data_IF_579216734001
#
_entry.id   IF_579216734001
#
_cell.length_a   1.000
_cell.length_b   1.000
_cell.length_c   1.000
_cell.angle_alpha   90.00
_cell.angle_beta   90.00
_cell.angle_gamma   90.00
#
_symmetry.space_group_name_H-M   'P 1'
#
loop_
_entity.id
_entity.type
_entity.pdbx_description
1 polymer ?
#
# COMPACT_ATOMS: atom_id res chain seq x y z
N UNK A 1 8.03 0.57 -16.94
CA UNK A 1 6.93 1.83 -16.38
C UNK A 1 6.20 2.08 -16.97
N UNK A 2 5.07 1.63 -17.02
CA UNK A 2 3.60 1.66 -17.41
C UNK A 2 3.44 3.18 -17.37
N UNK A 3 2.67 3.89 -18.90
CA UNK A 3 3.00 5.78 -18.84
C UNK A 3 1.35 5.74 -18.69
N UNK A 4 1.19 6.68 -17.53
CA UNK A 4 -0.19 6.66 -17.43
C UNK A 4 -0.04 8.53 -17.26
N UNK A 5 -0.56 9.47 -18.27
CA UNK A 5 -1.19 10.55 -18.04
C UNK A 5 -2.18 10.80 -16.52
N UNK A 6 -1.72 12.31 -16.44
CA UNK A 6 -2.79 12.72 -15.79
C UNK A 6 -4.47 12.81 -16.18
N UNK A 7 -4.16 13.19 -17.25
CA UNK A 7 -5.40 13.60 -18.07
C UNK A 7 -6.36 12.08 -18.47
N UNK A 8 -5.56 11.06 -18.51
CA UNK A 8 -6.01 9.08 -18.46
C UNK A 8 -6.34 8.85 -16.70
N UNK A 9 -6.05 9.39 -16.15
CA UNK A 9 -6.18 9.09 -14.86
C UNK A 9 -7.69 10.01 -14.17
N UNK A 10 -8.05 11.72 -14.45
CA UNK A 10 -8.92 11.46 -14.44
C UNK A 10 -10.49 11.23 -14.83
N UNK A 11 -9.63 10.73 -16.20
CA UNK A 11 -11.09 10.29 -17.15
C UNK A 11 -11.53 8.89 -16.79
N UNK A 12 -10.68 7.76 -16.34
CA UNK A 12 -10.69 7.01 -15.93
C UNK A 12 -11.75 6.75 -14.33
N UNK A 13 -11.42 7.58 -13.59
CA UNK A 13 -11.97 7.98 -12.12
C UNK A 13 -10.69 7.55 -11.20
N UNK A 14 -9.48 7.95 -11.63
CA UNK A 14 -8.30 6.67 -10.72
C UNK A 14 -8.60 7.81 -9.40
N UNK A 15 -8.54 9.40 -9.56
CA UNK A 15 -7.98 10.17 -8.93
C UNK A 15 -8.81 11.34 -9.33
N UNK A 16 -10.12 11.89 -8.74
CA UNK A 16 -10.81 12.36 -8.67
C UNK A 16 -11.18 13.61 -7.41
N UNK A 17 -10.84 14.87 -7.46
CA UNK A 17 -11.18 15.62 -6.40
C UNK A 17 -12.94 16.29 -6.14
N UNK A 18 -13.49 16.04 -6.73
CA UNK A 18 -14.97 16.03 -6.54
C UNK A 18 -16.23 14.90 -6.04
N UNK A 19 -15.83 13.41 -6.71
CA UNK A 19 -16.49 12.62 -5.99
C UNK A 19 -15.56 11.68 -5.56
N UNK A 20 -16.32 10.42 -5.38
CA UNK A 20 -15.74 9.28 -4.73
C UNK A 20 -14.87 8.43 -6.37
N UNK A 21 -13.39 8.43 -6.18
CA UNK A 21 -12.71 8.18 -6.67
C UNK A 21 -12.52 6.61 -6.52
N UNK A 22 -11.55 5.58 -7.07
CA UNK A 22 -10.96 4.23 -7.08
C UNK A 22 -10.00 4.48 -5.89
N UNK A 23 -9.58 5.39 -5.50
CA UNK A 23 -8.47 5.42 -4.35
C UNK A 23 -9.18 5.46 -3.09
N UNK A 24 -10.17 6.57 -3.14
CA UNK A 24 -11.17 6.32 -1.89
C UNK A 24 -12.44 4.38 -1.72
N UNK A 25 -12.53 3.93 -3.03
CA UNK A 25 -12.73 2.66 -3.02
C UNK A 25 -12.46 2.12 -2.26
N UNK A 26 -10.78 1.70 -2.47
CA UNK A 26 -10.13 0.78 -1.94
C UNK A 26 -9.07 1.21 -0.29
N UNK A 27 -9.48 2.43 -0.28
CA UNK A 27 -9.24 3.53 1.11
C UNK A 27 -9.75 3.06 2.61
N UNK A 28 -9.43 1.81 2.75
CA UNK A 28 -9.93 1.41 4.06
C UNK A 28 -8.77 1.56 4.99
N UNK A 29 -7.75 1.89 4.88
CA UNK A 29 -6.11 1.69 6.08
C UNK A 29 -6.12 2.32 7.12
N UNK A 30 -5.50 1.76 8.07
CA UNK A 30 -5.63 2.10 9.21
C UNK A 30 -4.67 3.10 9.39
N UNK A 31 -3.70 3.48 8.90
CA UNK A 31 -2.64 4.54 9.56
C UNK A 31 -2.51 5.18 8.12
N UNK A 32 -1.66 6.39 8.78
CA UNK A 32 -1.31 7.77 7.18
C UNK A 32 -0.29 6.96 6.35
N UNK A 33 1.03 6.41 6.54
CA UNK A 33 2.18 5.65 6.19
C UNK A 33 0.84 4.63 5.35
N UNK A 34 0.47 4.23 5.45
CA UNK A 34 -0.60 3.01 4.67
C UNK A 34 -1.24 3.62 3.39
N UNK A 35 -1.77 4.86 3.96
CA UNK A 35 -2.62 5.57 2.69
C UNK A 35 -1.87 6.02 2.12
N UNK A 36 -0.65 6.62 2.49
CA UNK A 36 0.08 7.10 1.30
C UNK A 36 1.12 5.92 0.32
N UNK A 37 1.30 4.53 1.00
CA UNK A 37 1.91 3.52 0.51
C UNK A 37 0.72 3.20 -0.68
N UNK A 38 -0.66 3.21 0.02
CA UNK A 38 -1.75 3.01 -0.99
C UNK A 38 -1.62 3.92 -2.45
N UNK A 39 -1.28 5.09 -2.19
CA UNK A 39 -1.96 6.19 -3.18
C UNK A 39 -0.78 5.67 -4.03
N UNK A 40 0.88 5.24 -3.56
CA UNK A 40 1.95 5.03 -4.21
C UNK A 40 1.66 4.08 -5.86
N UNK A 41 0.69 2.88 -4.71
CA UNK A 41 0.58 2.10 -6.09
C UNK A 41 -0.19 2.73 -7.18
N UNK A 42 -1.23 3.76 -6.76
CA UNK A 42 -1.80 4.15 -8.22
C UNK A 42 -1.15 4.93 -9.00
N UNK A 43 -0.09 5.80 -8.35
CA UNK A 43 0.98 6.14 -9.14
C UNK A 43 2.21 5.65 -9.82
N UNK A 44 2.28 4.66 -9.48
CA UNK A 44 2.98 3.63 -10.43
C UNK A 44 2.80 2.40 -10.81
N UNK A 45 2.12 1.85 -11.49
CA UNK A 45 1.27 0.71 -12.08
C UNK A 45 2.64 0.02 -12.33
N UNK A 46 2.63 -1.74 -11.78
CA UNK A 46 3.25 -2.80 -11.84
C UNK A 46 3.56 -3.19 -13.49
N UNK A 47 4.60 -3.19 -13.97
CA UNK A 47 4.88 -3.25 -15.56
C UNK A 47 5.57 -4.67 -15.79
N UNK A 48 5.21 -6.09 -14.38
CA UNK A 48 6.04 -7.53 -14.56
C UNK A 48 4.94 -8.44 -14.20
N UNK A 49 4.66 -9.53 -14.69
CA UNK A 49 3.37 -10.41 -14.77
C UNK A 49 3.83 -10.76 -13.19
N UNK A 50 5.34 -10.99 -12.86
CA UNK A 50 5.56 -12.04 -11.59
C UNK A 50 5.27 -10.59 -10.44
N UNK A 51 5.44 -9.38 -10.25
CA UNK A 51 4.87 -8.51 -9.82
C UNK A 51 4.03 -8.35 -8.85
N UNK A 52 2.44 -8.68 -9.96
CA UNK A 52 1.45 -8.33 -10.61
C UNK A 52 0.87 -9.78 -9.50
N UNK A 53 1.43 -10.61 -9.72
CA UNK A 53 0.73 -12.44 -9.37
C UNK A 53 1.02 -12.21 -7.69
N UNK A 54 2.47 -11.71 -7.32
CA UNK A 54 3.22 -11.90 -6.27
C UNK A 54 2.25 -10.68 -5.34
N UNK A 55 1.80 -9.54 -5.63
CA UNK A 55 0.88 -8.50 -4.82
C UNK A 55 -0.51 -9.05 -4.91
N UNK A 56 -1.37 -9.98 -6.21
CA UNK A 56 -2.69 -10.59 -5.85
C UNK A 56 -2.52 -11.50 -4.58
N UNK A 57 -1.35 -12.54 -4.84
CA UNK A 57 -1.48 -13.71 -3.60
C UNK A 57 -1.27 -13.13 -2.09
N UNK A 58 -0.32 -11.99 -2.32
CA UNK A 58 -0.28 -11.44 -1.26
C UNK A 58 -2.03 -10.47 -0.39
N UNK A 59 -2.77 -10.18 -1.57
CA UNK A 59 -3.99 -9.89 -1.35
C UNK A 59 -4.75 -10.69 -0.59
N UNK A 60 -4.88 -11.56 -1.98
CA UNK A 60 -5.75 -12.88 -1.07
C UNK A 60 -5.85 -13.51 0.07
N UNK A 61 -3.86 -13.87 0.55
CA UNK A 61 -3.09 -14.21 1.81
C UNK A 61 -3.68 -13.26 2.72
N UNK A 62 -3.94 -12.15 2.69
CA UNK A 62 -4.49 -10.85 3.88
C UNK A 62 -6.08 -10.95 4.09
N UNK A 63 -6.79 -11.57 2.96
CA UNK A 63 -8.10 -11.47 3.36
C UNK A 63 -8.33 -13.07 4.43
N UNK A 64 -7.71 -13.75 5.10
CA UNK A 64 -7.55 -14.75 5.47
C UNK A 64 -6.74 -14.70 6.80
N UNK A 65 -6.25 -13.04 7.22
CA UNK A 65 -5.65 -13.17 8.05
C UNK A 65 -5.46 -11.60 8.68
N UNK A 66 -5.79 -11.40 9.95
CA UNK A 66 -6.18 -10.15 10.43
C UNK A 66 -5.19 -10.00 10.94
N UNK A 67 -4.50 -8.16 10.60
CA UNK A 67 -3.34 -7.50 10.86
C UNK A 67 -4.00 -6.28 11.50
N UNK A 68 -5.34 -5.90 12.05
CA UNK A 68 -5.73 -5.24 12.53
C UNK A 68 -5.16 -5.32 14.16
N UNK A 69 -4.63 -6.27 15.16
CA UNK A 69 -4.16 -5.87 16.08
C UNK A 69 -2.35 -5.22 16.04
N UNK A 70 -1.81 -5.17 15.11
CA UNK A 70 -0.58 -5.08 14.94
C UNK A 70 -0.35 -3.38 14.52
N UNK A 71 -1.70 -3.10 14.03
CA UNK A 71 -1.92 -1.51 13.19
C UNK A 71 -2.82 -1.04 14.05
N UNK A 72 -2.71 0.43 14.84
CA UNK A 72 -2.83 1.17 15.69
C UNK A 72 -3.02 3.03 15.12
N UNK A 73 -3.58 3.38 14.49
CA UNK A 73 -3.14 4.60 13.57
C UNK A 73 -2.42 6.04 15.30
N UNK A 74 -2.71 5.42 16.50
CA UNK A 74 -2.11 6.76 16.99
C UNK A 74 -0.62 6.30 17.58
N UNK A 75 -0.86 4.86 17.51
CA UNK A 75 0.73 4.22 17.59
C UNK A 75 1.51 4.51 16.91
N UNK A 76 1.08 4.46 15.47
CA UNK A 76 2.44 5.18 14.21
C UNK A 76 2.60 6.32 14.33
N UNK A 77 1.67 7.32 14.87
CA UNK A 77 1.96 8.92 14.87
C UNK A 77 2.99 8.98 16.35
N UNK A 78 2.61 8.32 17.06
CA UNK A 78 3.31 8.34 18.77
C UNK A 78 4.76 7.48 17.90
N UNK A 79 5.15 6.89 17.23
CA UNK A 79 6.12 5.94 16.53
C UNK A 79 7.27 6.57 15.68
N UNK A 80 6.59 7.79 14.85
CA UNK A 80 7.73 8.68 13.84
C UNK A 80 7.27 10.49 14.89
N UNK A 81 6.94 10.12 15.81
CA UNK A 81 7.19 11.18 16.52
C UNK A 81 8.88 11.28 17.62
N UNK A 82 8.36 9.53 17.80
CA UNK A 82 9.73 9.00 19.14
C UNK A 82 11.10 9.09 17.88
N UNK A 83 10.55 8.58 16.72
CA UNK A 83 12.04 8.42 15.81
C UNK A 83 12.26 10.15 15.20
N UNK A 84 11.62 11.00 15.35
CA UNK A 84 11.61 12.39 14.87
C UNK A 84 12.21 13.56 16.00
N UNK A 85 12.17 12.85 17.52
CA UNK A 85 12.85 13.35 18.66
C UNK A 85 14.16 14.06 18.43
N UNK A 86 14.64 15.17 18.51
CA UNK A 86 16.00 15.37 18.36
C UNK A 86 17.09 14.75 18.79
N UNK A 87 18.19 13.89 17.93
CA UNK A 87 19.41 13.22 18.59
C UNK A 87 20.10 14.46 19.30
N UNK A 88 19.87 14.21 20.53
CA UNK A 88 21.01 14.80 21.48
C UNK A 88 22.47 14.82 21.02
N UNK A 89 23.22 15.48 20.90
CA UNK A 89 24.05 15.56 20.36
C UNK A 89 25.02 14.09 20.72
N UNK A 90 25.20 13.38 19.57
CA UNK A 90 26.34 12.63 19.72
C UNK A 90 27.32 12.65 21.09
N UNK A 91 26.34 11.46 21.68
CA UNK A 91 27.25 10.63 22.70
C UNK A 91 28.28 9.45 22.38
N UNK A 92 29.14 9.52 22.17
CA UNK A 92 30.01 8.31 21.67
C UNK A 92 29.99 7.15 22.55
N UNK A 93 29.27 7.24 23.70
CA UNK A 93 28.72 6.56 24.92
C UNK A 93 27.59 6.75 25.79
N UNK A 94 27.35 5.51 25.85
CA UNK A 94 25.96 4.61 26.78
C UNK A 94 26.24 6.03 28.04
N UNK A 95 26.80 5.90 28.74
CA UNK A 95 26.84 6.47 29.60
C UNK A 95 27.28 8.38 29.63
N UNK A 96 27.27 8.63 28.51
CA UNK A 96 27.20 9.90 28.30
C UNK A 96 25.97 11.09 27.81
N UNK A 97 24.95 9.43 26.99
CA UNK A 97 23.90 9.95 26.47
C UNK A 97 22.67 9.76 28.10
N UNK A 98 22.88 8.86 28.73
CA UNK A 98 22.69 9.14 30.23
C UNK A 98 22.50 10.34 31.01
N UNK A 99 24.22 10.84 31.08
CA UNK A 99 24.10 11.77 31.90
C UNK A 99 23.65 13.55 31.01
N UNK A 100 23.58 12.91 29.91
CA UNK A 100 23.03 14.31 28.93
C UNK A 100 21.48 13.80 29.35
N UNK A 101 21.12 13.12 29.26
CA UNK A 101 18.99 12.99 29.33
C UNK A 101 18.74 13.35 30.82
N UNK A 102 19.60 12.81 32.15
CA UNK A 102 19.31 13.58 33.25
C UNK A 102 19.86 15.32 33.45
N UNK A 103 20.52 15.39 32.95
CA UNK A 103 21.18 16.88 33.43
C UNK A 103 20.21 17.90 32.08
N UNK A 104 19.73 17.68 31.37
CA UNK A 104 18.72 18.81 30.53
C UNK A 104 17.36 18.90 30.74
N UNK A 105 17.16 18.43 31.94
CA UNK A 105 15.58 18.67 31.96
C UNK A 105 14.74 17.70 33.36
N UNK A 106 15.84 17.91 34.40
CA UNK A 106 15.01 16.80 35.57
C UNK A 106 13.83 16.65 36.24
N UNK A 107 13.64 18.22 36.38
CA UNK A 107 12.49 18.61 37.23
C UNK A 107 11.33 19.38 36.02
N UNK A 108 11.15 18.63 35.03
CA UNK A 108 9.95 19.31 34.17
C UNK A 108 8.89 18.86 33.72
N UNK A 109 7.73 19.00 33.88
CA UNK A 109 6.73 17.82 33.78
C UNK A 109 6.88 17.76 32.24
N UNK A 110 7.84 18.16 31.24
CA UNK A 110 7.61 17.64 30.10
C UNK A 110 8.93 16.35 29.62
N UNK A 111 10.03 16.56 30.99
CA UNK A 111 10.30 15.07 31.03
C UNK A 111 9.60 13.89 31.07
N UNK A 112 8.79 14.08 32.07
CA UNK A 112 8.14 12.64 32.19
C UNK A 112 7.15 12.57 31.07
N UNK A 113 6.29 13.44 30.44
CA UNK A 113 6.24 12.91 29.12
C UNK A 113 6.94 12.81 28.12
N UNK A 114 7.64 12.80 27.96
CA UNK A 114 8.99 11.84 27.11
C UNK A 114 9.34 11.20 27.46
N UNK A 115 9.61 10.33 28.81
CA UNK A 115 9.83 9.07 29.42
C UNK A 115 8.59 8.41 29.37
N UNK A 116 7.51 8.70 29.20
CA UNK A 116 6.61 7.95 28.77
C UNK A 116 6.27 7.36 27.40
N UNK A 117 6.43 8.63 26.29
CA UNK A 117 6.49 8.25 24.75
C UNK A 117 7.60 7.44 24.74
N UNK A 118 8.94 7.39 25.12
CA UNK A 118 9.95 6.67 25.24
C UNK A 118 9.45 5.06 25.18
N UNK A 119 9.17 5.29 26.74
CA UNK A 119 8.75 3.66 26.96
C UNK A 119 7.70 3.20 26.33
N UNK A 120 6.70 3.85 26.06
CA UNK A 120 5.74 3.26 25.03
C UNK A 120 6.38 2.78 23.54
N UNK A 121 6.98 4.23 23.06
CA UNK A 121 7.71 3.51 22.18
C UNK A 121 8.46 2.29 21.87
N UNK A 122 9.19 2.52 22.56
CA UNK A 122 10.61 0.50 22.73
C UNK A 122 9.39 -0.65 22.83
N UNK A 123 8.70 -0.30 23.41
CA UNK A 123 7.34 -1.67 23.84
C UNK A 123 6.52 -2.06 22.43
N UNK A 124 6.27 -0.68 21.62
CA UNK A 124 5.49 -0.80 20.33
C UNK A 124 6.09 -1.45 19.62
N UNK A 125 7.70 -0.89 19.13
CA UNK A 125 8.46 -1.66 18.48
C UNK A 125 8.80 -2.99 18.34
N UNK A 126 8.66 -3.34 19.71
CA UNK A 126 8.61 -4.72 20.35
C UNK A 126 7.57 -5.74 19.49
N UNK A 127 7.09 -4.95 20.08
CA UNK A 127 5.17 -5.76 19.61
C UNK A 127 5.52 -5.77 17.94
N UNK A 128 5.59 -4.91 17.37
CA UNK A 128 5.37 -4.59 15.86
C UNK A 128 6.96 -5.71 15.51
N UNK A 129 7.96 -5.89 15.79
CA UNK A 129 8.52 -6.71 15.27
C UNK A 129 8.48 -8.07 15.42
N UNK A 130 7.86 -8.52 16.85
CA UNK A 130 7.65 -9.49 16.89
C UNK A 130 6.13 -10.25 16.46
N UNK A 131 5.10 -9.32 16.56
CA UNK A 131 3.93 -9.29 15.31
C UNK A 131 4.65 -9.95 14.25
N UNK A 132 5.40 -8.85 13.06
CA UNK A 132 5.66 -9.28 12.19
C UNK A 132 6.38 -10.55 12.18
N UNK A 133 7.48 -10.92 12.96
CA UNK A 133 8.00 -12.22 12.80
C UNK A 133 7.00 -13.66 12.80
N UNK A 134 5.84 -13.69 13.68
CA UNK A 134 5.14 -14.63 13.77
C UNK A 134 4.36 -14.26 12.64
N UNK A 135 3.82 -13.18 11.86
CA UNK A 135 3.29 -12.97 10.72
C UNK A 135 3.78 -13.70 10.02
N UNK A 136 5.31 -13.33 9.45
CA UNK A 136 5.72 -13.86 8.60
C UNK A 136 5.94 -15.38 8.71
N UNK A 137 5.74 -15.54 9.36
CA UNK A 137 6.34 -17.42 9.86
C UNK A 137 5.01 -18.34 9.79
N UNK A 138 3.30 -17.41 9.29
CA UNK A 138 2.36 -18.04 8.95
C UNK A 138 2.33 -18.17 7.71
N UNK A 139 2.97 -17.06 7.29
CA UNK A 139 2.93 -17.16 5.94
C UNK A 139 3.48 -17.84 4.82
N UNK A 140 4.01 -19.30 5.34
CA UNK A 140 5.30 -19.78 5.11
C UNK A 140 4.43 -21.36 3.82
N UNK A 141 3.41 -20.91 3.37
CA UNK A 141 2.41 -22.56 2.90
C UNK A 141 1.75 -22.30 1.48
N UNK A 142 2.20 -21.10 0.81
CA UNK A 142 1.35 -21.03 -0.24
C UNK A 142 1.72 -19.86 -1.56
N UNK A 143 2.86 -20.40 -2.28
CA UNK A 143 3.10 -20.02 -3.77
C UNK A 143 4.04 -19.06 -3.60
N UNK A 144 4.15 -18.01 -4.98
CA UNK A 144 5.07 -17.65 -5.80
C UNK A 144 5.69 -16.05 -4.71
N UNK A 145 4.99 -15.65 -3.59
CA UNK A 145 4.84 -14.61 -2.68
C UNK A 145 6.35 -14.82 -1.97
N UNK A 146 6.82 -15.73 -1.85
CA UNK A 146 8.41 -16.12 -1.39
C UNK A 146 9.19 -15.28 -1.61
N UNK A 147 9.55 -14.28 -2.41
CA UNK A 147 10.22 -13.35 -2.53
C UNK A 147 10.43 -11.88 -1.86
N UNK A 148 9.00 -11.63 -1.64
CA UNK A 148 8.38 -10.24 -1.20
C UNK A 148 8.82 -10.93 0.48
N UNK A 149 8.47 -11.98 0.74
CA UNK A 149 8.18 -12.28 2.41
C UNK A 149 9.43 -12.53 2.64
N UNK A 150 10.59 -13.27 1.79
CA UNK A 150 11.46 -13.17 2.41
C UNK A 150 13.03 -12.20 2.76
N UNK A 151 12.15 -10.67 1.82
CA UNK A 151 12.58 -9.45 2.31
C UNK A 151 12.34 -8.79 3.70
N UNK A 152 10.83 -8.96 3.21
CA UNK A 152 10.29 -8.48 4.65
C UNK A 152 11.02 -9.04 6.49
N UNK A 153 11.83 -10.03 6.11
CA UNK A 153 11.81 -11.46 6.62
C UNK A 153 13.35 -10.87 7.28
N UNK A 154 14.12 -10.31 6.11
CA UNK A 154 15.15 -9.66 6.72
C UNK A 154 15.42 -8.64 7.43
N UNK A 155 14.42 -7.53 7.18
CA UNK A 155 14.06 -6.09 7.87
C UNK A 155 13.85 -6.77 8.87
N UNK A 156 13.37 -7.88 9.32
CA UNK A 156 12.73 -8.08 10.74
C UNK A 156 14.06 -8.57 11.67
N UNK A 157 14.44 -9.37 10.68
CA UNK A 157 16.13 -9.88 11.43
C UNK A 157 17.19 -8.92 11.22
N UNK A 158 17.30 -7.90 10.74
CA UNK A 158 17.91 -6.88 11.09
C UNK A 158 17.81 -6.27 12.55
N UNK A 159 16.48 -6.20 12.56
CA UNK A 159 16.24 -5.48 13.73
C UNK A 159 16.88 -6.11 15.23
N UNK A 160 16.59 -7.62 15.05
CA UNK A 160 16.44 -8.61 16.01
C UNK A 160 17.91 -8.90 16.58
N UNK A 161 18.75 -8.99 14.86
CA UNK A 161 20.44 -9.03 15.53
C UNK A 161 20.70 -8.42 16.78
N UNK A 162 22.11 -8.80 17.44
CA UNK A 162 22.49 -8.80 18.41
C UNK A 162 21.39 -7.91 19.44
N UNK A 163 20.15 -8.19 19.53
CA UNK A 163 19.76 -7.93 20.90
C UNK A 163 19.61 -9.24 21.60
N UNK A 164 19.23 -9.23 23.07
CA UNK A 164 19.11 -10.36 24.00
C UNK A 164 17.83 -10.80 23.95
N UNK A 165 17.28 -11.49 23.95
CA UNK A 165 16.36 -12.55 23.93
C UNK A 165 15.26 -12.33 24.55
N UNK A 166 15.97 -12.31 26.39
CA UNK A 166 15.41 -12.07 27.42
C UNK A 166 15.04 -10.64 28.27
N UNK A 167 16.12 -10.19 27.23
CA UNK A 167 15.54 -8.31 27.41
C UNK A 167 14.67 -8.15 26.96
N UNK A 168 14.53 -8.67 25.10
CA UNK A 168 13.15 -8.42 24.46
C UNK A 168 11.85 -8.98 24.54
N UNK A 169 11.87 -10.03 25.61
CA UNK A 169 10.77 -10.87 26.29
C UNK A 169 10.30 -10.12 27.46
N UNK A 170 11.08 -9.10 27.99
CA UNK A 170 10.68 -7.65 29.16
C UNK A 170 10.43 -7.03 28.57
N UNK A 171 11.03 -6.77 27.12
CA UNK A 171 10.39 -5.20 26.44
C UNK A 171 8.62 -5.56 26.09
N UNK A 172 8.54 -6.62 25.63
CA UNK A 172 6.87 -6.98 25.40
C UNK A 172 5.82 -7.92 26.28
N UNK A 173 7.04 -7.63 27.84
CA UNK A 173 5.92 -7.56 28.86
C UNK A 173 5.78 -6.37 29.47
N UNK A 174 6.10 -4.72 28.87
CA UNK A 174 6.09 -3.82 29.43
C UNK A 174 7.11 -3.69 30.81
N UNK A 175 7.57 -4.34 31.37
CA UNK A 175 8.35 -4.28 32.37
C UNK A 175 10.08 -4.14 32.05
N UNK A 176 9.91 -2.68 32.14
CA UNK A 176 11.20 -1.91 32.17
C UNK A 176 11.95 -1.38 33.41
N UNK A 177 13.03 -1.53 33.58
CA UNK A 177 14.05 -0.97 34.25
C UNK A 177 14.56 0.34 33.52
N UNK A 178 15.19 0.87 34.19
CA UNK A 178 15.32 2.73 33.74
C UNK A 178 16.91 2.54 32.82
N UNK A 179 17.41 1.44 33.25
CA UNK A 179 18.72 1.16 32.53
C UNK A 179 18.20 0.04 31.09
N UNK A 180 17.49 -0.47 31.20
CA UNK A 180 16.66 -1.07 29.81
C UNK A 180 15.94 0.08 28.55
N UNK A 181 15.16 0.77 29.53
CA UNK A 181 14.97 1.73 28.80
C UNK A 181 15.65 2.83 27.90
N UNK A 182 17.08 3.18 28.80
CA UNK A 182 18.01 3.72 28.37
C UNK A 182 18.52 3.25 26.98
N UNK A 183 18.79 2.03 27.20
CA UNK A 183 19.73 0.96 26.37
C UNK A 183 18.58 0.99 24.75
N UNK A 184 17.49 0.52 24.97
CA UNK A 184 17.18 0.14 23.94
C UNK A 184 16.45 1.74 23.06
N UNK A 185 16.64 2.95 24.19
CA UNK A 185 16.09 4.13 23.28
C UNK A 185 17.35 4.21 22.42
N UNK A 186 18.76 4.16 23.11
CA UNK A 186 19.65 4.58 22.37
C UNK A 186 19.76 3.54 21.21
N UNK A 187 19.79 2.36 21.44
CA UNK A 187 20.11 1.38 20.29
C UNK A 187 19.11 1.11 18.92
N UNK A 188 17.35 1.94 19.74
CA UNK A 188 16.81 1.96 18.36
C UNK A 188 16.51 3.07 17.77
N UNK A 189 17.21 4.42 18.23
CA UNK A 189 17.62 5.70 17.73
C UNK A 189 18.87 6.21 17.26
N UNK A 190 19.63 5.44 17.39
CA UNK A 190 21.26 5.64 16.81
C UNK A 190 20.92 4.76 16.01
N UNK A 191 21.25 3.53 16.83
CA UNK A 191 22.31 2.06 15.94
C UNK A 191 21.28 1.81 15.28
N UNK A 192 20.05 1.12 15.36
CA UNK A 192 19.09 0.32 14.31
C UNK A 192 17.67 1.31 14.00
N UNK A 193 17.77 2.61 13.67
CA UNK A 193 17.09 3.69 12.94
C UNK A 193 16.52 3.24 11.93
N UNK A 194 17.95 2.63 10.81
CA UNK A 194 16.86 2.74 9.44
C UNK A 194 16.37 1.24 9.54
N UNK A 195 17.06 0.42 10.24
CA UNK A 195 16.25 -1.26 10.67
C UNK A 195 14.95 -1.11 11.01
N UNK A 196 14.73 0.11 12.03
CA UNK A 196 13.12 0.42 12.07
C UNK A 196 12.43 1.25 11.33
N UNK A 197 12.93 1.75 10.46
CA UNK A 197 12.36 2.69 9.45
C UNK A 197 11.77 2.24 8.48
N UNK A 198 12.66 1.08 8.03
CA UNK A 198 12.02 -0.52 7.03
C UNK A 198 11.19 -1.40 7.75
N UNK A 199 11.50 -1.37 8.97
CA UNK A 199 10.37 -1.85 9.58
C UNK A 199 8.76 -1.62 9.64
N UNK A 200 8.58 0.08 9.69
CA UNK A 200 7.42 0.77 9.41
C UNK A 200 7.28 0.99 7.80
N UNK A 201 8.29 0.81 6.91
CA UNK A 201 8.05 1.07 5.37
C UNK A 201 6.81 -0.55 5.40
N UNK A 202 7.49 -1.58 5.93
CA UNK A 202 6.84 -2.71 5.87
C UNK A 202 5.15 -3.17 6.21
N UNK A 203 5.31 -2.21 7.72
CA UNK A 203 3.67 -2.14 8.43
C UNK A 203 3.26 -1.41 7.09
N UNK A 204 3.80 -0.15 6.61
CA UNK A 204 2.47 0.70 5.95
C UNK A 204 2.38 0.00 4.44
N UNK A 205 3.25 -0.79 3.88
CA UNK A 205 2.76 -2.22 2.84
C UNK A 205 1.63 -2.51 2.70
N UNK A 206 1.81 -3.58 4.23
CA UNK A 206 0.88 -4.40 4.69
C UNK A 206 -0.54 -3.77 5.15
N UNK A 207 -0.56 -2.59 5.47
CA UNK A 207 -1.59 -2.00 5.53
C UNK A 207 -2.46 -1.77 4.74
N UNK A 208 -1.62 -1.09 3.37
CA UNK A 208 -2.14 -1.14 2.11
C UNK A 208 -2.80 -1.97 1.31
N UNK A 209 -2.31 -3.39 1.21
CA UNK A 209 -2.40 -4.49 1.02
C UNK A 209 -3.73 -4.95 1.85
N UNK A 210 -3.81 -5.25 3.14
CA UNK A 210 -4.92 -5.37 3.97
C UNK A 210 -6.01 -4.34 3.43
N UNK A 211 -5.89 -2.92 3.47
CA UNK A 211 -7.30 -2.11 3.08
C UNK A 211 -7.57 -3.17 1.48
N UNK A 212 -6.83 -3.34 0.69
CA UNK A 212 -7.38 -3.43 -0.73
C UNK A 212 -8.45 -4.89 -0.44
N UNK A 213 -7.76 -5.75 0.63
CA UNK A 213 -8.56 -7.48 0.97
C UNK A 213 -9.67 -6.87 1.91
N UNK A 214 -9.80 -5.97 2.38
CA UNK A 214 -10.99 -5.53 3.48
C UNK A 214 -11.70 -4.80 2.48
N UNK A 215 -11.62 -3.90 1.56
CA UNK A 215 -12.50 -3.08 0.24
C UNK A 215 -12.99 -3.98 -0.36
N UNK A 216 -12.54 -5.67 -0.70
CA UNK A 216 -13.67 -6.47 -1.70
C UNK A 216 -14.37 -7.46 -0.90
N UNK A 217 -14.12 -7.61 0.45
CA UNK A 217 -14.92 -8.28 1.18
C UNK A 217 -16.19 -8.13 0.89
N UNK A 218 -17.06 -9.42 0.43
CA UNK A 218 -18.46 -9.51 0.27
C UNK A 218 -19.04 -8.46 -1.43
N UNK A 219 -17.76 -8.42 -1.91
CA UNK A 219 -17.80 -7.66 -3.41
C UNK A 219 -17.65 -8.46 -4.23
N UNK A 220 -18.33 -8.67 -5.66
CA UNK A 220 -17.94 -9.63 -6.95
C UNK A 220 -17.15 -9.35 -7.74
N UNK A 221 -15.77 -8.77 -6.83
CA UNK A 221 -14.82 -8.18 -7.51
C UNK A 221 -13.60 -9.77 -7.85
N UNK A 222 -13.33 -9.63 -8.92
CA UNK A 222 -12.11 -10.72 -9.37
C UNK A 222 -10.65 -10.46 -9.36
N UNK A 223 -9.86 -11.24 -9.17
CA UNK A 223 -8.22 -11.28 -9.90
C UNK A 223 -7.83 -11.50 -11.25
N UNK A 224 -6.92 -10.53 -11.88
CA UNK A 224 -6.79 -10.50 -13.42
C UNK A 224 -6.20 -11.61 -13.46
N UNK A 225 -6.30 -12.32 -14.94
CA UNK A 225 -5.41 -13.79 -14.93
C UNK A 225 -4.04 -12.75 -16.13
N UNK A 226 -2.72 -12.26 -15.39
CA UNK A 226 -2.43 -12.11 -16.53
C UNK A 226 -1.36 -12.97 -17.58
N UNK A 227 -1.84 -12.84 -19.00
CA UNK A 227 -0.82 -13.60 -20.09
C UNK A 227 0.39 -13.16 -20.71
N UNK A 228 1.02 -14.03 -21.16
CA UNK A 228 2.77 -13.31 -21.55
C UNK A 228 1.75 -12.61 -23.57
N UNK A 229 2.64 -11.88 -23.68
CA UNK A 229 2.55 -11.41 -25.38
C UNK A 229 2.37 -12.47 -26.30
N UNK A 230 3.44 -13.15 -25.70
CA UNK A 230 4.32 -14.46 -27.19
C UNK A 230 3.74 -15.30 -28.04
N UNK A 231 2.25 -15.75 -26.94
CA UNK A 231 1.44 -16.86 -27.63
C UNK A 231 -0.29 -16.85 -27.84
N UNK A 232 -0.67 -16.19 -27.59
CA UNK A 232 -1.79 -15.71 -27.46
C UNK A 232 -2.51 -14.87 -28.50
N UNK A 233 -3.76 -15.34 -29.16
CA UNK A 233 -4.53 -13.92 -29.88
C UNK A 233 -5.42 -13.52 -29.14
N UNK A 234 -5.57 -13.04 -28.16
CA UNK A 234 -6.17 -12.37 -26.83
C UNK A 234 -5.44 -11.42 -26.34
N UNK A 235 -5.92 -10.33 -26.30
CA UNK A 235 -5.23 -9.29 -25.83
C UNK A 235 -6.11 -8.85 -24.22
N UNK A 236 -7.09 -8.68 -24.50
CA UNK A 236 -8.35 -8.51 -23.08
C UNK A 236 -9.46 -9.72 -23.35
N UNK A 237 -9.91 -9.74 -22.79
CA UNK A 237 -11.34 -10.86 -22.72
C UNK A 237 -11.77 -10.70 -20.86
N UNK A 238 -12.82 -9.70 -20.92
CA UNK A 238 -13.54 -9.55 -19.82
C UNK A 238 -14.94 -10.13 -19.63
N UNK A 239 -15.45 -10.75 -18.88
CA UNK A 239 -16.52 -11.37 -18.66
C UNK A 239 -17.17 -10.90 -18.02
N UNK A 240 -18.85 -10.08 -18.45
CA UNK A 240 -19.34 -9.61 -17.12
C UNK A 240 -18.59 -8.42 -16.65
N UNK A 241 -18.42 -7.69 -17.33
CA UNK A 241 -17.46 -5.98 -16.82
C UNK A 241 -19.00 -5.63 -16.32
N UNK A 242 -18.16 -4.43 -15.51
CA UNK A 242 -19.40 -3.44 -15.04
C UNK A 242 -18.46 -2.80 -14.37
N UNK A 243 -19.17 -1.52 -14.38
CA UNK A 243 -18.81 0.36 -13.77
C UNK A 243 -18.64 0.06 -12.11
N UNK A 244 -17.63 0.25 -11.07
CA UNK A 244 -17.46 0.03 -9.82
C UNK A 244 -18.65 1.37 -9.49
N UNK A 245 -18.57 2.52 -10.47
CA UNK A 245 -19.65 3.20 -9.57
C UNK A 245 -20.80 3.66 -9.56
N UNK A 246 -21.60 2.37 -10.38
CA UNK A 246 -22.66 2.58 -11.26
C UNK A 246 -23.59 1.73 -9.95
N UNK A 247 -25.15 1.80 -9.23
CA UNK A 247 -25.22 1.01 -8.97
C UNK A 247 -26.10 0.29 -10.01
N UNK A 248 -26.52 -1.29 -9.83
CA UNK A 248 -27.04 -1.66 -10.67
C UNK A 248 -26.51 -1.95 -11.88
N UNK A 249 -25.52 -1.29 -12.22
CA UNK A 249 -24.61 -1.76 -13.44
C UNK A 249 -25.11 -3.34 -14.15
N UNK A 250 -25.52 -2.58 -15.95
CA UNK A 250 -25.44 -3.38 -16.51
C UNK A 250 -24.01 -4.41 -16.86
N UNK A 251 -23.79 -5.70 -17.01
CA UNK A 251 -22.97 -5.90 -17.32
C UNK A 251 -22.42 -6.54 -18.33
N UNK A 252 -20.83 -6.22 -19.36
CA UNK A 252 -21.02 -6.25 -20.51
C UNK A 252 -19.47 -7.45 -20.70
N UNK A 253 -19.60 -8.56 -21.61
CA UNK A 253 -18.81 -9.07 -22.16
C UNK A 253 -17.51 -8.47 -23.05
N UNK A 254 -16.57 -8.61 -23.42
CA UNK A 254 -15.21 -7.57 -23.62
C UNK A 254 -14.53 -9.05 -24.20
N UNK A 255 -14.20 -8.45 -25.27
CA UNK A 255 -12.63 -9.15 -26.54
C UNK A 255 -12.19 -8.49 -27.62
N UNK A 256 -11.43 -8.20 -26.76
CA UNK A 256 -10.11 -7.53 -28.00
C UNK A 256 -9.14 -8.64 -28.60
N UNK A 257 -8.74 -8.72 -29.29
CA UNK A 257 -7.76 -10.03 -30.28
C UNK A 257 -6.83 -8.90 -30.67
N UNK A 258 -5.85 -9.53 -30.92
CA UNK A 258 -4.38 -8.84 -31.53
C UNK A 258 -4.87 -8.44 -32.74
N UNK A 259 -5.66 -9.46 -34.28
CA UNK A 259 -5.97 -9.21 -35.37
C UNK A 259 -7.38 -8.00 -35.27
N UNK A 260 -8.04 -7.42 -34.17
CA UNK A 260 -9.06 -7.04 -34.01
C UNK A 260 -9.26 -6.39 -32.79
N UNK A 261 -8.01 -4.99 -32.64
CA UNK A 261 -7.97 -4.53 -31.46
C UNK A 261 -8.54 -2.79 -31.94
N UNK A 262 -9.22 -2.60 -32.96
CA UNK A 262 -9.71 -1.57 -33.05
C UNK A 262 -11.21 -1.33 -33.18
N UNK A 263 -11.73 -0.80 -32.32
CA UNK A 263 -13.47 -0.95 -32.28
C UNK A 263 -13.77 0.94 -32.45
N UNK A 264 -14.96 0.67 -32.92
CA UNK A 264 -15.65 1.66 -33.53
C UNK A 264 -16.92 1.13 -32.86
N UNK A 265 -16.92 1.99 -32.04
CA UNK A 265 -18.38 1.96 -30.79
C UNK A 265 -19.71 3.54 -31.45
N UNK A 266 -20.33 2.86 -32.17
CA UNK A 266 -21.12 3.63 -32.71
C UNK A 266 -22.75 3.58 -32.00
N UNK A 267 -23.48 4.41 -31.68
CA UNK A 267 -25.06 4.61 -31.31
C UNK A 267 -25.35 5.31 -30.90
N UNK A 268 -26.78 6.13 -30.28
CA UNK A 268 -26.83 7.44 -30.05
C UNK A 268 -26.33 8.12 -28.57
N UNK A 269 -25.93 8.94 -28.69
CA UNK A 269 -25.57 9.49 -27.13
C UNK A 269 -26.38 9.08 -25.94
N UNK A 270 -26.01 9.16 -24.98
CA UNK A 270 -26.20 8.74 -23.54
C UNK A 270 -26.20 6.62 -23.65
N UNK A 271 -26.03 6.53 -24.12
CA UNK A 271 -26.38 4.69 -24.23
C UNK A 271 -25.14 3.84 -23.68
N UNK A 272 -24.38 4.71 -23.10
CA UNK A 272 -23.49 3.72 -22.18
C UNK A 272 -21.81 3.97 -22.78
N UNK A 273 -21.84 4.16 -24.41
CA UNK A 273 -20.93 4.38 -24.76
C UNK A 273 -19.42 4.65 -23.97
N UNK A 274 -19.22 5.40 -23.24
CA UNK A 274 -18.41 6.45 -22.92
C UNK A 274 -18.22 5.24 -21.28
N UNK A 275 -18.85 4.53 -21.05
CA UNK A 275 -19.33 4.23 -19.79
C UNK A 275 -18.51 2.64 -19.93
N UNK A 276 -18.91 1.89 -20.76
CA UNK A 276 -18.03 1.11 -21.39
C UNK A 276 -16.80 1.13 -21.75
N UNK A 277 -16.45 2.29 -22.42
CA UNK A 277 -14.50 2.45 -22.25
C UNK A 277 -13.94 2.78 -21.18
N UNK A 278 -14.70 3.55 -20.11
CA UNK A 278 -14.06 3.51 -18.55
C UNK A 278 -13.93 2.46 -17.84
N UNK A 279 -15.10 1.45 -18.08
CA UNK A 279 -14.99 0.13 -17.70
C UNK A 279 -13.53 -0.53 -17.52
N UNK A 280 -13.65 -0.51 -19.73
CA UNK A 280 -12.44 -1.45 -19.77
C UNK A 280 -11.46 -0.79 -19.47
N UNK A 281 -11.01 0.49 -19.63
CA UNK A 281 -10.05 1.07 -18.98
C UNK A 281 -9.79 1.10 -17.57
N UNK A 282 -10.40 1.09 -16.61
CA UNK A 282 -10.53 0.77 -14.96
C UNK A 282 -10.03 -0.58 -14.86
N UNK A 283 -10.47 -1.77 -15.30
CA UNK A 283 -10.56 -2.94 -15.76
C UNK A 283 -9.22 -3.43 -16.11
N UNK A 284 -8.76 -2.92 -16.81
CA UNK A 284 -6.78 -2.46 -17.37
C UNK A 284 -6.03 -1.94 -16.34
N UNK A 285 -6.38 -1.20 -16.16
CA UNK A 285 -5.57 0.02 -14.98
C UNK A 285 -5.02 -1.12 -13.92
N UNK A 286 -6.87 -1.54 -12.59
CA UNK A 286 -6.31 -2.43 -11.91
C UNK A 286 -6.04 -4.04 -11.87
N UNK A 287 -6.08 -4.43 -13.06
CA UNK A 287 -5.30 -5.09 -13.51
C UNK A 287 -3.50 -4.71 -13.66
N UNK A 288 -2.94 -3.93 -14.43
CA UNK A 288 -1.72 -3.33 -13.25
C UNK A 288 -0.99 -2.76 -12.23
N UNK A 289 -1.81 -2.54 -11.33
CA UNK A 289 -1.84 -2.50 -10.03
C UNK A 289 -1.89 -3.51 -9.19
N UNK A 290 -2.25 -4.75 -9.83
CA UNK A 290 -2.51 -5.82 -9.71
C UNK A 290 -3.40 -6.47 -8.35
N UNK A 291 -4.54 -5.15 -8.34
CA UNK A 291 -5.69 -5.14 -7.63
C UNK A 291 -6.81 -6.28 -8.82
N UNK A 292 -7.91 -6.55 -7.75
CA UNK A 292 -9.38 -7.07 -8.37
C UNK A 292 -10.04 -6.01 -9.38
N UNK A 293 -10.56 -6.13 -10.28
CA UNK A 293 -11.37 -5.90 -11.23
C UNK A 293 -13.07 -6.14 -10.93
N UNK A 294 -13.65 -5.19 -11.59
CA UNK A 294 -15.09 -4.87 -11.51
C UNK A 294 -15.47 -5.91 -12.50
N UNK A 295 -15.53 -7.55 -12.95
CA UNK A 295 -15.43 -8.39 -13.40
C UNK A 295 -16.36 -9.23 -13.22
N UNK A 296 -17.04 -10.85 -13.64
CA UNK A 296 -17.02 -12.25 -13.48
C UNK A 296 -15.66 -12.89 -13.79
N UNK A 297 -15.11 -12.57 -14.96
CA UNK A 297 -13.66 -12.97 -14.79
C UNK A 297 -12.84 -11.88 -15.74
N UNK A 298 -11.25 -12.35 -15.69
CA UNK A 298 -10.98 -10.87 -16.60
C UNK A 298 -9.66 -11.90 -16.56
N UNK A 299 -8.88 -12.00 -18.41
CA UNK A 299 -7.79 -11.70 -18.81
C UNK A 299 -7.27 -10.73 -19.45
N UNK A 300 -5.81 -10.83 -19.18
CA UNK A 300 -5.40 -9.34 -20.00
C UNK A 300 -3.70 -9.82 -20.03
N UNK A 301 -3.21 -9.11 -21.55
CA UNK A 301 -1.71 -9.10 -21.53
C UNK A 301 -1.11 -7.54 -20.43
N UNK A 302 -0.03 -8.04 -20.65
CA UNK A 302 0.70 -6.19 -19.86
C UNK A 302 0.13 -5.20 -21.26
N UNK A 303 0.06 -4.43 -21.04
CA UNK A 303 0.30 -2.70 -21.91
C UNK A 303 1.29 -2.02 -21.17
N UNK A 304 1.88 -1.62 -22.37
CA UNK A 304 2.97 -0.75 -21.75
C UNK A 304 2.74 0.77 -21.82
N UNK A 305 1.37 1.52 -21.69
CA UNK A 305 0.84 2.15 -20.99
C UNK A 305 -0.83 2.42 -21.62
N UNK A 306 -1.35 3.46 -20.72
CA UNK A 306 -2.72 3.61 -21.01
C UNK A 306 -3.20 4.79 -21.48
N UNK A 307 -3.66 5.03 -22.79
CA UNK A 307 -4.50 6.68 -22.64
C UNK A 307 -5.54 6.67 -22.68
N UNK A 308 -7.00 7.51 -22.00
CA UNK A 308 -8.09 7.75 -22.28
C UNK A 308 -8.09 9.42 -22.95
N UNK A 309 -8.92 9.63 -23.60
CA UNK A 309 -9.70 10.97 -23.73
C UNK A 309 -11.10 10.81 -24.01
N UNK A 310 -11.59 10.72 -22.90
CA UNK A 310 -12.98 10.77 -22.95
C UNK A 310 -14.13 12.12 -22.51
N UNK A 311 -13.75 12.66 -21.70
CA UNK A 311 -13.94 13.86 -21.58
C UNK A 311 -13.56 15.22 -21.43
N UNK A 312 -13.19 15.42 -22.49
CA UNK A 312 -12.90 16.42 -23.31
C UNK A 312 -13.94 17.96 -22.45
N UNK A 313 -13.68 18.66 -21.58
CA UNK A 313 -14.79 19.49 -20.70
C UNK A 313 -14.46 20.67 -21.63
N UNK A 314 -15.52 21.41 -22.08
CA UNK A 314 -15.21 22.36 -22.34
C UNK A 314 -14.47 23.73 -21.42
N UNK A 315 -13.17 24.17 -21.47
CA UNK A 315 -12.79 25.58 -21.11
C UNK A 315 -12.88 26.89 -21.84
N UNK A 316 -14.50 26.96 -21.91
CA UNK A 316 -14.88 28.28 -22.63
C UNK A 316 -13.56 29.43 -21.94
N UNK A 317 -13.89 29.39 -20.47
CA UNK A 317 -13.53 30.53 -20.22
C UNK A 317 -11.41 31.37 -20.34
N UNK A 318 -10.97 29.43 -21.00
CA UNK A 318 -9.76 30.13 -21.50
C UNK A 318 -9.37 30.36 -22.97
N UNK A 319 -10.67 30.67 -24.11
CA UNK A 319 -10.51 31.21 -25.07
C UNK A 319 -9.70 30.04 -26.38
N UNK A 320 -9.18 28.99 -25.90
CA UNK A 320 -8.93 27.39 -26.30
C UNK A 320 -9.66 27.18 -27.60
N UNK A 321 -9.60 27.33 -28.45
CA UNK A 321 -10.54 26.07 -29.53
C UNK A 321 -9.75 24.51 -29.29
N UNK A 322 -10.84 24.11 -29.07
CA UNK A 322 -10.47 22.04 -28.92
C UNK A 322 -9.52 21.78 -30.68
N UNK A 323 -9.78 22.57 -31.31
CA UNK A 323 -9.06 22.05 -32.57
C UNK A 323 -7.90 22.28 -32.84
N UNK A 324 -7.25 22.75 -31.64
CA UNK A 324 -5.62 23.25 -31.86
C UNK A 324 -5.27 22.27 -30.38
N UNK A 325 -5.10 20.84 -30.60
CA UNK A 325 -3.91 20.62 -29.82
C UNK A 325 -3.89 19.23 -30.16
#
# INVERSE_FOLDING_TARGET
MSIVDKQTLADLNVTNSRYKDMVDFFDCTVTLGGRDMLYSYFLKPLSSKLEIESRQHLILFMQKVEISDLLDKYMMQDLEQYLSLPQEPYSSSRATYYLEMVSTNFLSLDFKKREILIKRSIHEIAKITDGLAIFLASAKSEGHSLAILKEYRKHVDCVLEDIDRDEFKQLLNNKFSKELMIKYDYLFRNIKRNAIREIFDVLYHLDALFSVAKSIKGKNLVFPQIEEKTGGEDMITIRGAYNLFIEDAIKNDVEIKKENNLWYLTGANMTGKSTLLKTIGSCVYLAHLGFPVSADAMKTVLFDGISATINLGDNINAGASHFFK
#
